data_IF_180796670448
#
_entry.id   IF_180796670448
#
_cell.length_a   1.000
_cell.length_b   1.000
_cell.length_c   1.000
_cell.angle_alpha   90.00
_cell.angle_beta   90.00
_cell.angle_gamma   90.00
#
_symmetry.space_group_name_H-M   'P 1'
#
loop_
_entity.id
_entity.type
_entity.pdbx_description
1 polymer ?
#
# COMPACT_ATOMS: atom_id res chain seq x y z
N UNK A 1 1.00 -15.53 20.28
CA UNK A 1 0.54 -16.73 19.70
C UNK A 1 1.59 -18.24 19.39
N UNK A 2 0.95 -19.05 20.01
CA UNK A 2 2.02 -20.51 19.55
C UNK A 2 2.42 -20.52 18.51
N UNK A 3 3.10 -21.18 18.09
CA UNK A 3 3.62 -21.85 16.92
C UNK A 3 2.55 -22.77 15.84
N UNK A 4 2.34 -23.59 16.72
CA UNK A 4 1.54 -24.61 15.95
C UNK A 4 0.22 -24.19 15.77
N UNK A 5 -0.25 -23.15 16.74
CA UNK A 5 -2.00 -22.12 16.67
C UNK A 5 -1.39 -21.29 14.74
N UNK A 6 -0.31 -20.68 14.76
CA UNK A 6 0.23 -20.12 13.41
C UNK A 6 0.52 -20.84 12.26
N UNK A 7 0.61 -22.05 12.39
CA UNK A 7 0.72 -23.60 11.42
C UNK A 7 -0.42 -23.89 10.84
N UNK A 8 -1.22 -23.63 11.94
CA UNK A 8 -2.97 -24.43 11.76
C UNK A 8 -3.69 -23.84 10.82
N UNK A 9 -3.26 -22.29 11.41
CA UNK A 9 -3.75 -21.24 10.46
C UNK A 9 -3.40 -21.01 8.83
N UNK A 10 -1.98 -21.09 9.08
CA UNK A 10 -1.97 -20.99 7.36
C UNK A 10 -2.42 -22.32 6.23
N UNK A 11 -1.86 -23.54 7.13
CA UNK A 11 -2.77 -25.11 6.32
C UNK A 11 -4.62 -24.98 6.39
N UNK A 12 -4.63 -24.06 7.11
CA UNK A 12 -6.22 -23.70 6.48
C UNK A 12 -6.76 -22.83 5.67
N UNK A 13 -5.79 -21.74 5.91
CA UNK A 13 -6.06 -21.17 4.23
C UNK A 13 -5.68 -21.74 3.12
N UNK A 14 -4.81 -21.98 3.37
CA UNK A 14 -4.00 -23.04 2.62
C UNK A 14 -4.75 -23.75 1.58
N UNK A 15 -5.59 -24.81 2.24
CA UNK A 15 -6.53 -25.32 1.73
C UNK A 15 -7.82 -25.01 1.31
N UNK A 16 -7.85 -23.53 2.10
CA UNK A 16 -9.13 -23.20 1.59
C UNK A 16 -9.21 -22.24 0.17
N UNK A 17 -8.18 -21.86 0.12
CA UNK A 17 -7.47 -21.37 -1.15
C UNK A 17 -7.19 -22.68 -2.17
N UNK A 18 -6.91 -23.62 -2.06
CA UNK A 18 -6.52 -24.64 -2.93
C UNK A 18 -8.09 -25.18 -3.21
N UNK A 19 -9.39 -25.36 -2.52
CA UNK A 19 -10.92 -25.45 -2.66
C UNK A 19 -11.17 -24.72 -3.91
N UNK A 20 -11.10 -23.43 -3.29
CA UNK A 20 -11.42 -22.37 -3.97
C UNK A 20 -10.70 -21.99 -5.60
N UNK A 21 -9.31 -22.40 -5.72
CA UNK A 21 -8.45 -22.15 -7.12
C UNK A 21 -7.84 -23.73 -7.08
N UNK A 22 -8.56 -25.05 -7.02
CA UNK A 22 -7.85 -25.94 -7.31
C UNK A 22 -6.56 -26.30 -8.85
N UNK A 23 -5.48 -26.77 -8.36
CA UNK A 23 -4.28 -26.88 -9.46
C UNK A 23 -3.20 -27.03 -8.82
N UNK A 24 -2.14 -27.30 -9.44
CA UNK A 24 -0.86 -27.35 -9.12
C UNK A 24 0.31 -26.38 -8.83
N UNK A 25 -0.19 -24.97 -9.60
CA UNK A 25 0.28 -24.01 -8.99
C UNK A 25 -0.29 -23.29 -7.76
N UNK A 26 -1.22 -23.57 -7.86
CA UNK A 26 -1.94 -23.27 -6.05
C UNK A 26 -1.04 -23.76 -5.12
N UNK A 27 -1.03 -25.59 -5.35
CA UNK A 27 -0.14 -26.08 -4.35
C UNK A 27 1.55 -25.65 -4.12
N UNK A 28 1.69 -25.52 -5.19
CA UNK A 28 3.23 -24.95 -5.97
C UNK A 28 3.79 -23.13 -4.88
N UNK A 29 2.67 -22.49 -5.21
CA UNK A 29 2.68 -21.36 -4.58
C UNK A 29 2.46 -21.55 -3.08
N UNK A 30 1.70 -21.86 -2.84
CA UNK A 30 1.22 -22.22 -1.02
C UNK A 30 2.61 -23.07 -0.50
N UNK A 31 3.36 -24.08 -0.87
CA UNK A 31 4.72 -24.73 -0.45
C UNK A 31 5.65 -23.73 -0.38
N UNK A 32 6.27 -22.89 -1.54
CA UNK A 32 7.29 -21.45 -1.75
C UNK A 32 6.86 -20.62 -1.18
N UNK A 33 6.14 -20.43 -0.64
CA UNK A 33 5.65 -18.47 0.50
C UNK A 33 5.56 -19.41 1.86
N UNK A 34 5.53 -20.75 2.26
CA UNK A 34 5.77 -20.50 3.20
C UNK A 34 6.75 -20.50 4.43
N UNK A 35 7.95 -20.06 4.44
CA UNK A 35 9.00 -20.23 4.82
C UNK A 35 9.10 -18.49 5.16
N UNK A 36 9.12 -17.43 4.08
CA UNK A 36 8.06 -15.95 4.20
C UNK A 36 6.78 -15.53 5.34
N UNK A 37 5.94 -16.41 4.65
CA UNK A 37 4.84 -16.45 6.26
C UNK A 37 5.56 -16.92 7.39
N UNK A 38 6.12 -18.15 7.83
CA UNK A 38 6.84 -18.32 9.22
C UNK A 38 7.10 -17.31 9.62
N UNK A 39 8.44 -16.86 8.90
CA UNK A 39 9.43 -15.45 9.17
C UNK A 39 8.79 -14.26 10.04
N UNK A 40 7.72 -13.83 8.82
CA UNK A 40 6.93 -12.79 9.23
C UNK A 40 6.04 -13.17 10.27
N UNK A 41 5.28 -13.68 10.59
CA UNK A 41 4.48 -13.93 11.79
C UNK A 41 5.11 -14.81 13.50
N UNK A 42 6.45 -14.46 12.93
CA UNK A 42 7.32 -15.67 13.82
C UNK A 42 7.28 -14.68 15.29
N UNK A 43 7.61 -13.39 15.47
CA UNK A 43 8.40 -12.29 15.90
C UNK A 43 7.93 -11.25 16.46
N UNK A 44 6.20 -10.82 15.92
CA UNK A 44 5.85 -9.58 16.66
C UNK A 44 5.77 -8.83 15.58
N UNK A 45 6.78 -9.04 14.78
CA UNK A 45 6.60 -8.06 13.55
C UNK A 45 5.59 -7.48 12.73
N UNK A 46 5.70 -6.24 12.65
CA UNK A 46 4.53 -5.57 11.68
C UNK A 46 5.08 -5.25 10.38
N UNK A 47 4.56 -4.83 9.59
CA UNK A 47 4.71 -4.44 8.31
C UNK A 47 6.25 -3.46 7.87
N UNK A 48 5.86 -2.28 8.98
CA UNK A 48 6.91 -1.60 9.01
C UNK A 48 8.21 -2.00 9.74
N UNK A 49 8.12 -2.18 10.68
CA UNK A 49 9.76 -2.85 11.00
C UNK A 49 10.09 -4.12 10.43
N UNK A 50 9.44 -4.45 9.45
CA UNK A 50 9.98 -5.54 8.32
C UNK A 50 9.79 -5.04 6.74
N UNK A 51 9.91 -4.17 6.69
CA UNK A 51 9.97 -3.11 5.57
C UNK A 51 9.19 -4.19 4.37
N UNK A 52 7.97 -4.28 4.35
CA UNK A 52 7.02 -5.38 3.66
C UNK A 52 5.68 -4.71 3.24
N UNK A 53 5.60 -4.71 2.27
CA UNK A 53 4.43 -3.84 1.91
C UNK A 53 3.00 -4.56 2.41
N UNK A 54 1.79 -4.02 2.69
CA UNK A 54 0.83 -5.10 3.08
C UNK A 54 0.24 -5.68 1.88
N UNK A 55 0.67 -6.82 0.80
CA UNK A 55 0.75 -7.24 -0.57
C UNK A 55 1.18 -9.13 0.11
N UNK A 56 0.46 -9.66 -1.07
CA UNK A 56 0.63 -11.06 -0.94
C UNK A 56 2.10 -11.15 -1.52
N UNK A 57 2.43 -12.18 -0.57
CA UNK A 57 3.68 -12.66 -0.72
C UNK A 57 4.11 -13.20 -2.77
N UNK A 58 3.17 -13.47 -3.60
CA UNK A 58 3.31 -13.73 -4.80
C UNK A 58 3.50 -11.88 -5.62
N UNK A 59 2.38 -11.18 -4.78
CA UNK A 59 2.77 -9.79 -5.47
C UNK A 59 4.26 -9.10 -5.04
N UNK A 60 4.52 -9.42 -3.62
CA UNK A 60 5.36 -8.85 -3.76
C UNK A 60 7.03 -9.69 -4.10
N UNK A 61 6.96 -11.02 -4.89
CA UNK A 61 7.81 -11.47 -5.24
C UNK A 61 7.63 -10.92 -6.97
N UNK A 62 6.78 -10.58 -7.06
CA UNK A 62 6.39 -9.95 -8.76
C UNK A 62 7.39 -8.42 -8.79
N UNK A 63 7.00 -7.72 -7.53
CA UNK A 63 7.82 -6.38 -7.63
C UNK A 63 9.04 -6.62 -7.42
N UNK A 64 9.29 -7.21 -6.55
CA UNK A 64 10.93 -7.60 -6.41
C UNK A 64 11.73 -7.84 -7.83
N UNK A 65 11.25 -8.56 -8.88
CA UNK A 65 11.92 -9.18 -10.02
C UNK A 65 11.51 -7.74 -11.00
N UNK A 66 10.26 -7.12 -11.03
CA UNK A 66 10.64 -6.06 -12.25
C UNK A 66 10.42 -4.39 -11.59
N UNK A 67 11.35 -4.35 -10.31
CA UNK A 67 11.39 -3.04 -9.93
C UNK A 67 13.00 -3.17 -9.79
N UNK A 68 12.98 -1.66 -10.39
CA UNK A 68 14.64 -1.43 -10.62
C UNK A 68 14.89 0.23 -9.82
N UNK A 69 16.01 0.52 -9.54
CA UNK A 69 16.83 1.76 -8.98
C UNK A 69 16.51 2.77 -10.20
N UNK A 70 16.29 2.75 -11.49
CA UNK A 70 15.40 4.09 -11.69
C UNK A 70 13.99 4.40 -12.16
N UNK A 71 13.31 3.50 -11.89
CA UNK A 71 11.59 3.53 -11.63
C UNK A 71 11.57 5.10 -10.23
N UNK A 72 10.35 5.59 -11.00
CA UNK A 72 9.39 6.04 -9.57
C UNK A 72 8.35 6.36 -9.56
N UNK A 73 8.03 6.14 -8.03
CA UNK A 73 6.57 5.55 -7.29
C UNK A 73 5.91 6.50 -6.90
N UNK A 74 4.94 6.62 -6.65
CA UNK A 74 3.69 7.70 -5.83
C UNK A 74 2.91 6.06 -5.31
N UNK A 75 2.62 7.02 -4.03
CA UNK A 75 2.25 5.80 -2.68
C UNK A 75 1.13 6.45 -2.22
N UNK A 76 -0.46 6.17 -2.25
CA UNK A 76 -1.70 6.76 -1.41
C UNK A 76 -1.29 5.51 -0.21
N UNK A 77 -1.37 6.48 0.75
CA UNK A 77 -1.18 5.67 1.91
C UNK A 77 0.28 4.79 2.15
N UNK A 78 0.91 5.50 3.85
CA UNK A 78 2.00 4.77 3.77
C UNK A 78 2.17 3.53 4.55
N UNK A 79 3.61 3.13 5.10
CA UNK A 79 4.04 2.02 6.01
C UNK A 79 4.84 1.60 5.20
N UNK A 80 5.06 0.10 5.58
CA UNK A 80 6.01 -0.95 5.37
C UNK A 80 6.29 -0.51 3.94
N UNK A 81 5.22 -0.58 3.10
CA UNK A 81 5.36 -0.39 1.88
C UNK A 81 6.64 0.82 1.35
N UNK A 82 6.36 1.98 2.26
CA UNK A 82 7.39 3.20 1.93
C UNK A 82 8.38 2.56 2.10
N UNK A 83 8.88 2.20 3.50
CA UNK A 83 10.12 1.34 3.79
C UNK A 83 10.39 0.30 2.42
N UNK A 84 10.01 -0.10 1.91
CA UNK A 84 10.24 -1.50 0.73
C UNK A 84 10.72 -0.70 -0.38
N UNK A 85 10.10 0.65 -0.52
CA UNK A 85 10.53 1.35 -1.74
C UNK A 85 11.83 1.88 -1.62
N UNK A 86 11.81 2.90 -0.59
CA UNK A 86 13.18 3.75 -0.46
C UNK A 86 14.41 2.16 -0.48
N UNK A 87 14.13 1.50 0.04
CA UNK A 87 15.42 0.13 -0.06
C UNK A 87 16.00 0.07 -1.78
N UNK A 88 14.82 0.21 -2.63
CA UNK A 88 15.03 -0.14 -3.78
C UNK A 88 15.07 0.81 -4.80
N UNK A 89 14.40 2.17 -4.62
CA UNK A 89 13.62 2.90 -5.81
C UNK A 89 14.85 4.43 -5.18
N UNK A 90 14.73 5.11 -6.50
CA UNK A 90 15.22 6.10 -5.52
C UNK A 90 14.75 7.60 -5.37
N UNK A 91 13.32 7.78 -6.27
CA UNK A 91 12.28 8.56 -6.34
C UNK A 91 11.00 8.15 -5.86
N UNK A 92 10.81 8.52 -4.47
CA UNK A 92 9.64 8.08 -4.02
C UNK A 92 8.65 9.09 -3.25
N UNK A 93 7.43 9.31 -3.84
CA UNK A 93 6.15 10.10 -3.64
C UNK A 93 5.49 9.36 -2.70
N UNK A 94 5.39 9.76 -0.77
CA UNK A 94 4.42 9.12 -0.64
C UNK A 94 3.35 9.93 0.14
N UNK A 95 2.04 9.92 0.33
CA UNK A 95 1.03 10.71 1.02
C UNK A 95 0.74 9.65 1.74
N UNK A 96 0.00 10.65 3.48
CA UNK A 96 -0.42 9.57 4.10
C UNK A 96 -1.52 10.65 4.77
N UNK A 97 -2.99 10.41 5.27
CA UNK A 97 -3.58 10.77 5.94
C UNK A 97 -3.89 10.70 7.16
N UNK A 98 -3.44 10.01 8.13
CA UNK A 98 -3.09 9.57 9.50
C UNK A 98 -2.34 10.31 9.68
N UNK A 99 -2.10 11.42 10.70
CA UNK A 99 -0.85 11.99 11.32
C UNK A 99 -0.23 10.95 12.23
N UNK A 100 -1.20 10.07 13.33
CA UNK A 100 -0.40 9.41 14.30
C UNK A 100 0.53 8.06 13.34
N UNK A 101 -0.08 7.54 12.13
CA UNK A 101 0.73 6.72 10.98
C UNK A 101 1.66 7.41 10.38
N UNK A 102 1.58 8.80 10.34
CA UNK A 102 2.85 9.47 9.24
C UNK A 102 3.77 9.87 10.29
N UNK A 103 3.33 10.07 11.54
CA UNK A 103 4.76 10.34 12.40
C UNK A 103 5.79 8.93 12.97
N UNK A 104 4.94 7.73 12.84
CA UNK A 104 5.04 6.25 12.86
C UNK A 104 6.52 6.11 11.69
N UNK A 105 5.51 6.17 11.05
CA UNK A 105 6.96 6.03 9.36
C UNK A 105 7.54 7.11 9.34
N UNK A 106 7.76 8.59 9.34
CA UNK A 106 8.82 9.39 9.63
C UNK A 106 9.47 9.67 10.66
N UNK A 107 9.62 8.68 11.65
CA UNK A 107 10.30 8.46 12.75
C UNK A 107 11.42 7.14 12.30
N UNK A 108 10.46 5.69 11.22
CA UNK A 108 11.27 4.89 10.76
C UNK A 108 12.25 5.38 9.60
N UNK A 109 11.70 6.54 9.27
CA UNK A 109 12.54 7.15 7.67
C UNK A 109 14.11 7.75 8.77
N UNK A 110 13.78 8.44 9.57
CA UNK A 110 14.93 9.50 10.56
C UNK A 110 15.45 8.23 10.99
N UNK A 111 15.24 7.67 11.59
CA UNK A 111 16.53 6.25 12.10
C UNK A 111 16.83 5.79 11.48
N UNK A 112 16.49 5.52 9.99
CA UNK A 112 16.88 4.52 8.82
C UNK A 112 17.98 5.47 7.91
N UNK A 113 17.69 6.62 8.17
CA UNK A 113 18.41 7.85 7.50
C UNK A 113 18.18 7.84 6.03
N UNK A 114 16.81 7.39 5.86
CA UNK A 114 16.63 7.86 4.43
C UNK A 114 15.79 9.22 4.03
N UNK A 115 16.21 10.10 3.26
CA UNK A 115 16.03 11.00 3.08
C UNK A 115 15.77 11.21 1.44
N UNK A 116 15.63 10.29 0.26
CA UNK A 116 15.23 10.78 -1.00
C UNK A 116 13.51 9.97 -0.83
N UNK A 117 12.84 9.92 0.49
CA UNK A 117 11.56 9.99 -0.11
C UNK A 117 10.63 11.43 0.35
N UNK A 118 10.05 11.73 -0.21
CA UNK A 118 9.17 12.75 -0.68
C UNK A 118 7.85 12.55 0.29
N UNK A 119 7.75 12.55 1.54
CA UNK A 119 6.63 12.05 2.63
C UNK A 119 5.71 13.05 3.08
N UNK A 120 4.70 13.64 2.90
CA UNK A 120 3.59 14.38 2.95
C UNK A 120 2.62 13.77 3.73
N UNK A 121 1.68 14.37 4.87
CA UNK A 121 0.65 14.12 5.69
C UNK A 121 -0.23 15.64 4.82
N UNK A 122 -1.26 14.29 4.71
CA UNK A 122 -2.46 15.02 3.96
C UNK A 122 -3.99 14.77 4.69
N UNK A 123 -3.81 15.33 5.42
CA UNK A 123 -5.42 15.05 6.75
C UNK A 123 -7.04 15.15 5.81
N UNK A 124 -8.17 14.79 6.19
CA UNK A 124 -9.08 14.74 5.72
C UNK A 124 -9.48 16.12 5.99
N UNK A 125 -10.69 16.70 5.08
CA UNK A 125 -11.09 18.13 5.48
C UNK A 125 -12.54 17.74 5.61
N UNK A 126 -13.06 18.63 5.90
CA UNK A 126 -14.32 18.71 6.40
C UNK A 126 -15.51 18.86 5.43
N UNK A 127 -16.18 18.47 5.06
CA UNK A 127 -17.25 18.25 3.81
C UNK A 127 -18.70 18.38 4.46
N UNK A 128 -19.16 19.95 3.93
CA UNK A 128 -20.79 19.86 4.37
C UNK A 128 -21.50 19.40 3.15
N UNK A 129 -21.34 18.67 1.94
CA UNK A 129 -22.07 18.26 1.07
C UNK A 129 -22.01 16.78 1.21
N UNK A 130 -21.09 15.89 2.17
CA UNK A 130 -21.16 14.66 2.37
C UNK A 130 -22.05 13.54 1.74
N UNK A 131 -23.34 14.18 2.52
CA UNK A 131 -24.33 13.48 2.41
C UNK A 131 -25.06 13.28 0.96
N UNK A 132 -24.87 14.20 0.19
CA UNK A 132 -24.82 13.86 -1.04
C UNK A 132 -23.78 13.58 -2.43
N UNK A 133 -22.59 12.85 -1.63
CA UNK A 133 -21.95 11.99 -1.96
C UNK A 133 -21.23 10.34 -2.15
N UNK A 134 -21.24 9.67 -3.05
CA UNK A 134 -20.65 8.45 -2.92
C UNK A 134 -19.36 8.21 -2.91
N UNK A 135 -18.67 7.37 -2.63
CA UNK A 135 -17.65 6.72 -2.09
C UNK A 135 -16.72 5.84 -3.73
N UNK A 136 -18.13 5.74 -4.73
CA UNK A 136 -17.71 4.91 -5.37
C UNK A 136 -17.53 6.12 -6.87
N UNK A 137 -17.79 7.40 -6.67
CA UNK A 137 -17.76 8.63 -7.37
C UNK A 137 -16.66 9.25 -7.48
N UNK A 138 -15.68 9.01 -8.54
CA UNK A 138 -14.11 9.25 -8.62
C UNK A 138 -14.50 10.99 -8.15
N UNK A 139 -15.19 11.77 -8.52
CA UNK A 139 -15.25 13.36 -8.23
C UNK A 139 -15.41 13.97 -6.80
N UNK A 140 -15.72 12.71 -6.19
CA UNK A 140 -16.76 13.07 -4.59
C UNK A 140 -15.25 12.99 -3.54
N UNK A 141 -14.40 12.43 -3.89
CA UNK A 141 -13.31 12.47 -2.93
C UNK A 141 -13.27 11.90 -1.49
N UNK A 142 -14.72 10.99 -1.25
CA UNK A 142 -14.78 10.34 -0.07
C UNK A 142 -14.69 9.47 -0.13
N UNK A 143 -14.40 8.40 1.31
CA UNK A 143 -14.00 7.32 1.65
C UNK A 143 -15.35 6.28 2.10
N UNK A 144 -15.93 5.24 2.25
CA UNK A 144 -16.99 4.49 2.49
C UNK A 144 -16.34 4.09 4.47
N UNK A 145 -15.04 4.45 4.95
CA UNK A 145 -14.91 4.11 6.07
C UNK A 145 -15.55 5.29 7.57
N UNK A 146 -16.46 4.23 8.68
CA UNK A 146 -17.36 5.66 9.51
C UNK A 146 -16.27 6.39 10.17
N UNK A 147 -14.90 6.22 10.05
CA UNK A 147 -14.13 7.12 11.36
C UNK A 147 -14.17 8.80 10.12
N UNK A 148 -14.20 8.50 8.86
CA UNK A 148 -14.46 9.76 8.15
C UNK A 148 -15.56 10.31 7.29
N UNK A 149 -17.02 9.97 8.56
CA UNK A 149 -18.29 10.17 8.25
C UNK A 149 -17.99 12.02 8.04
N UNK A 150 -18.50 12.87 7.12
CA UNK A 150 -18.21 14.28 6.74
C UNK A 150 -17.18 14.70 5.95
N UNK A 151 -16.31 14.04 6.18
CA UNK A 151 -14.63 14.58 5.47
C UNK A 151 -14.53 14.06 3.86
N UNK A 152 -13.89 14.94 3.64
CA UNK A 152 -12.66 14.51 2.13
C UNK A 152 -11.48 14.28 2.44
N UNK A 153 -10.93 13.81 1.26
CA UNK A 153 -9.59 13.92 0.70
C UNK A 153 -9.04 14.26 -0.36
N UNK A 154 -9.72 15.35 -0.53
CA UNK A 154 -9.33 16.05 -2.10
C UNK A 154 -8.00 16.48 -2.12
N UNK A 155 -7.30 17.46 -1.29
CA UNK A 155 -5.81 17.67 -1.03
C UNK A 155 -5.16 16.23 -1.58
N UNK A 156 -5.49 15.15 -0.26
CA UNK A 156 -4.48 13.67 -0.75
C UNK A 156 -4.41 13.51 -1.83
N UNK A 157 -5.98 13.13 -2.52
CA UNK A 157 -5.70 12.73 -3.89
C UNK A 157 -5.78 13.75 -5.08
N UNK A 158 -5.45 15.02 -4.87
CA UNK A 158 -4.68 15.73 -6.18
C UNK A 158 -3.22 16.29 -5.97
N UNK A 159 -2.57 15.51 -4.31
CA UNK A 159 -1.27 15.70 -5.06
C UNK A 159 -0.20 15.18 -5.67
N UNK A 160 -1.16 13.70 -6.25
CA UNK A 160 -0.84 13.48 -7.39
C UNK A 160 -0.61 14.80 -9.19
N UNK A 161 -1.43 15.39 -8.88
CA UNK A 161 -1.87 16.18 -9.63
C UNK A 161 -0.46 17.23 -10.38
N UNK A 162 0.41 17.56 -9.22
CA UNK A 162 1.58 18.33 -8.80
C UNK A 162 2.27 17.57 -10.25
N UNK A 163 2.65 16.46 -10.65
CA UNK A 163 3.27 15.93 -11.32
C UNK A 163 2.87 15.61 -12.90
N UNK A 164 4.05 15.59 -13.60
CA UNK A 164 3.68 15.71 -14.84
C UNK A 164 2.83 14.48 -15.46
N UNK A 165 2.05 14.32 -16.73
CA UNK A 165 1.24 12.89 -17.11
C UNK A 165 2.38 11.79 -17.04
N UNK A 166 2.36 10.91 -17.39
CA UNK A 166 2.95 9.50 -17.77
C UNK A 166 4.66 9.70 -16.63
N UNK A 167 4.37 10.23 -15.69
CA UNK A 167 5.82 10.50 -14.54
C UNK A 167 6.14 9.52 -14.08
N UNK A 168 5.04 8.19 -13.32
CA UNK A 168 5.31 7.79 -12.32
C UNK A 168 5.17 5.78 -12.87
N UNK A 169 5.94 5.23 -12.82
CA UNK A 169 5.97 3.71 -13.29
C UNK A 169 5.36 2.61 -12.30
N UNK A 170 5.29 3.24 -11.23
CA UNK A 170 4.03 2.88 -10.16
C UNK A 170 3.23 3.96 -9.35
N UNK A 171 2.04 2.93 -9.21
CA UNK A 171 1.27 4.10 -8.71
C UNK A 171 0.53 2.88 -7.34
N UNK A 172 0.64 3.28 -6.62
CA UNK A 172 0.32 2.27 -5.38
C UNK A 172 -0.91 3.10 -4.68
N UNK A 173 -2.02 2.44 -4.39
CA UNK A 173 -3.46 3.10 -3.57
C UNK A 173 -3.58 2.06 -2.57
N UNK A 174 -3.05 2.03 -1.46
CA UNK A 174 -3.94 1.27 -0.62
C UNK A 174 -4.24 2.49 0.83
N UNK A 175 -4.43 3.39 0.09
CA UNK A 175 -5.09 4.68 1.52
C UNK A 175 -6.43 4.95 1.42
N UNK A 176 -7.22 6.19 1.38
CA UNK A 176 -8.50 6.33 1.31
C UNK A 176 -8.91 7.01 -0.20
N UNK A 177 -9.91 7.12 -0.05
CA UNK A 177 -10.69 7.87 -1.41
C UNK A 177 -10.45 6.82 -2.81
N UNK A 178 -10.27 5.17 -2.98
CA UNK A 178 -9.49 5.27 -3.78
C UNK A 178 -10.20 5.46 -5.09
N UNK A 179 -10.99 5.56 -5.35
CA UNK A 179 -11.75 5.63 -6.97
C UNK A 179 -11.41 6.69 -7.43
N UNK A 180 -11.53 7.81 -6.46
CA UNK A 180 -10.64 9.53 -6.73
C UNK A 180 -9.15 9.41 -7.38
N UNK A 181 -8.18 8.35 -6.21
CA UNK A 181 -7.09 8.04 -6.35
C UNK A 181 -6.77 7.52 -7.88
N UNK A 182 -7.51 6.47 -8.36
CA UNK A 182 -7.13 5.79 -9.42
C UNK A 182 -7.52 6.84 -10.63
N UNK A 183 -8.73 7.66 -10.36
CA UNK A 183 -8.72 8.72 -11.88
C UNK A 183 -7.87 9.57 -11.65
N UNK A 184 -7.22 9.81 -10.85
CA UNK A 184 -6.01 11.10 -10.70
C UNK A 184 -5.13 10.58 -11.11
N UNK A 185 -4.44 9.36 -10.50
CA UNK A 185 -3.51 8.32 -10.99
C UNK A 185 -3.23 7.78 -12.37
N UNK A 186 -4.11 7.62 -12.87
CA UNK A 186 -4.30 6.93 -14.82
C UNK A 186 -3.59 7.79 -15.50
N UNK A 187 -3.58 8.96 -15.36
CA UNK A 187 -2.61 9.83 -16.69
C UNK A 187 -1.47 9.88 -16.03
N UNK A 188 -1.24 9.64 -14.89
CA UNK A 188 0.83 10.14 -14.32
C UNK A 188 0.66 8.68 -14.40
N UNK A 189 0.44 7.66 -14.48
CA UNK A 189 1.24 6.65 -15.16
C UNK A 189 1.77 5.87 -16.12
N UNK A 190 2.77 6.34 -16.29
CA UNK A 190 3.63 5.61 -17.72
C UNK A 190 2.87 4.62 -18.92
N UNK A 191 3.05 4.40 -20.18
CA UNK A 191 2.34 3.50 -20.92
C UNK A 191 2.39 2.31 -20.49
N UNK A 192 3.85 1.83 -19.89
CA UNK A 192 4.66 0.15 -19.63
C UNK A 192 4.08 0.56 -18.12
N UNK A 193 4.21 1.61 -17.14
CA UNK A 193 3.60 1.60 -15.68
C UNK A 193 2.86 0.44 -15.24
#
# INVERSE_FOLDING_TARGET
>A
MNAYRKLWIYIKFSVKLFIKNPGFTTLKTTIRFFPAWKTHLANGKNSVTDSIPWLTFPSINFLNKNINKQMTVFEYGSGGSTLFWSERIKQIISVEHDKKWYEKVKKELELREIKHVSYFLLEAEEDPDFALKSSANPNDYISDDENFVGQKFEQYVRKIDEYPDEYFDIILIDGRARPSCIAHGMKKLKPQG
#
